data_IF_875249953520
#
_entry.id   IF_875249953520
#
_cell.length_a   1.000
_cell.length_b   1.000
_cell.length_c   1.000
_cell.angle_alpha   90.00
_cell.angle_beta   90.00
_cell.angle_gamma   90.00
#
_symmetry.space_group_name_H-M   'P 1'
#
loop_
_entity.id
_entity.type
_entity.pdbx_description
1 polymer ?
#
# COMPACT_ATOMS: atom_id res chain seq x y z
N UNK A 1 -8.04 7.34 3.75
CA UNK A 1 -7.31 8.44 4.40
C UNK A 1 -5.94 8.68 4.13
N UNK A 2 -5.54 8.05 2.92
CA UNK A 2 -4.33 8.36 2.25
C UNK A 2 -4.23 9.05 0.80
N UNK A 3 -5.07 9.80 0.72
CA UNK A 3 -4.92 11.10 -0.68
C UNK A 3 -4.92 12.33 0.27
N UNK A 4 -5.05 12.74 1.18
CA UNK A 4 -4.11 14.04 2.26
C UNK A 4 -3.11 14.24 2.07
N UNK A 5 -2.34 13.81 1.25
CA UNK A 5 -0.77 14.31 0.85
C UNK A 5 -0.95 15.29 0.18
N UNK A 6 0.43 16.03 -0.12
CA UNK A 6 0.50 17.41 -0.83
C UNK A 6 0.36 17.39 -1.86
N UNK A 7 0.41 15.94 -2.21
CA UNK A 7 1.24 15.59 -3.71
C UNK A 7 -0.03 15.57 -4.43
N UNK A 8 0.05 15.76 -6.27
CA UNK A 8 -0.97 15.98 -7.31
C UNK A 8 -2.17 14.74 -7.81
N UNK A 9 -1.19 13.78 -7.32
CA UNK A 9 -1.19 12.48 -7.12
C UNK A 9 -0.59 11.42 -6.33
N UNK A 10 -1.61 10.32 -5.65
CA UNK A 10 -1.10 9.28 -5.51
C UNK A 10 -1.06 8.25 -6.31
N UNK A 11 0.98 8.42 -6.65
CA UNK A 11 0.91 7.57 -7.52
C UNK A 11 1.74 6.07 -7.30
N UNK A 12 0.94 4.78 -7.08
CA UNK A 12 0.88 3.44 -6.25
C UNK A 12 2.33 3.13 -6.49
N UNK A 13 2.55 3.36 -7.91
CA UNK A 13 4.12 2.77 -8.09
C UNK A 13 5.32 3.35 -7.30
N UNK A 14 5.07 4.72 -7.48
CA UNK A 14 6.31 5.52 -6.09
C UNK A 14 6.32 4.88 -4.99
N UNK A 15 4.56 4.83 -4.22
CA UNK A 15 4.28 4.08 -3.07
C UNK A 15 5.11 3.21 -2.70
N UNK A 16 4.67 2.23 -3.62
CA UNK A 16 5.82 1.16 -3.91
C UNK A 16 7.10 1.01 -3.27
N UNK A 17 7.71 1.93 -4.08
CA UNK A 17 9.13 2.04 -3.89
C UNK A 17 9.92 2.66 -2.45
N UNK A 18 8.09 3.66 -1.86
CA UNK A 18 8.56 4.11 -0.99
C UNK A 18 8.59 2.96 0.42
N UNK A 19 7.66 2.46 0.33
CA UNK A 19 7.00 1.15 1.01
C UNK A 19 8.43 0.20 1.24
N UNK A 20 9.11 -0.48 0.32
CA UNK A 20 10.10 -1.08 0.07
C UNK A 20 11.44 -0.67 1.21
N UNK A 21 11.39 0.87 0.85
CA UNK A 21 12.51 1.48 1.59
C UNK A 21 12.23 1.96 2.98
N UNK A 22 11.21 1.85 3.34
CA UNK A 22 10.49 1.73 4.62
C UNK A 22 10.82 0.10 5.54
N UNK A 23 10.52 -1.12 4.54
CA UNK A 23 10.95 -2.56 5.27
C UNK A 23 12.76 -2.30 5.25
N UNK A 24 13.41 -1.78 4.22
CA UNK A 24 14.81 -1.67 4.07
C UNK A 24 15.26 -0.96 5.96
N UNK A 25 14.64 0.26 6.06
CA UNK A 25 15.33 0.88 7.05
C UNK A 25 14.77 0.14 8.55
N UNK A 26 13.50 -1.00 8.81
CA UNK A 26 12.94 -1.59 9.45
C UNK A 26 11.68 -0.22 9.99
N UNK A 27 11.23 0.38 9.46
CA UNK A 27 9.84 0.70 9.37
C UNK A 27 8.93 0.22 9.01
N UNK A 28 8.27 -1.16 9.78
CA UNK A 28 7.75 -1.98 9.49
C UNK A 28 6.35 -1.21 9.47
N UNK A 29 5.88 -0.82 10.49
CA UNK A 29 4.70 -0.17 10.81
C UNK A 29 3.95 0.74 10.12
N UNK A 30 4.74 1.65 9.67
CA UNK A 30 4.45 2.38 8.52
C UNK A 30 4.42 1.88 7.38
N UNK A 31 5.09 1.06 6.83
CA UNK A 31 5.41 0.25 5.56
C UNK A 31 3.92 -0.07 5.76
N UNK A 32 3.31 -0.76 6.74
CA UNK A 32 2.05 -1.62 6.81
C UNK A 32 1.26 -0.71 6.56
N UNK A 33 1.57 0.28 6.76
CA UNK A 33 0.38 1.17 7.06
C UNK A 33 0.05 2.23 5.30
N UNK A 34 1.13 2.20 4.80
CA UNK A 34 1.02 3.08 3.75
C UNK A 34 0.30 1.95 2.44
N UNK A 35 1.14 0.73 2.59
CA UNK A 35 -0.18 -0.32 1.69
C UNK A 35 -1.70 -0.58 2.29
N UNK A 36 -1.56 -0.25 3.57
CA UNK A 36 -3.57 -0.59 3.90
C UNK A 36 -3.82 0.72 3.31
N UNK A 37 -3.77 2.03 3.06
CA UNK A 37 -3.96 2.96 2.52
C UNK A 37 -3.62 3.05 1.11
N UNK A 38 -3.25 1.93 0.22
CA UNK A 38 -3.69 1.92 -1.23
C UNK A 38 -4.28 0.69 -1.09
N UNK A 39 -4.76 -0.02 -0.29
CA UNK A 39 -5.70 -1.17 -0.82
C UNK A 39 -7.24 -0.39 0.06
N UNK A 40 -8.39 -0.79 -0.01
CA UNK A 40 -9.58 -0.57 0.17
C UNK A 40 -9.91 -0.58 1.83
N UNK A 41 -10.12 0.14 2.19
CA UNK A 41 -11.17 -0.02 3.54
C UNK A 41 -12.76 -0.38 3.04
N UNK A 42 -13.01 -1.76 3.66
CA UNK A 42 -14.33 -1.71 3.73
C UNK A 42 -15.48 -0.54 4.27
N UNK A 43 -14.79 0.93 4.87
CA UNK A 43 -15.00 1.87 4.94
C UNK A 43 -16.57 2.46 3.47
N UNK A 44 -17.78 2.37 3.31
CA UNK A 44 -18.44 2.80 2.47
C UNK A 44 -18.20 3.69 1.78
N UNK A 45 -18.06 5.18 2.66
CA UNK A 45 -17.90 6.04 2.07
C UNK A 45 -16.24 6.30 1.09
N UNK A 46 -15.13 5.95 1.90
CA UNK A 46 -13.78 5.56 1.07
C UNK A 46 -14.37 4.66 -0.09
N UNK A 47 -15.17 3.50 -0.53
CA UNK A 47 -15.30 2.72 -1.67
C UNK A 47 -16.03 3.61 -2.45
N UNK A 48 -16.97 4.22 -2.01
CA UNK A 48 -17.91 5.36 -3.18
C UNK A 48 -16.64 6.36 -3.72
N UNK A 49 -16.25 7.48 -2.79
CA UNK A 49 -14.97 8.48 -2.97
C UNK A 49 -13.87 7.97 -4.16
N UNK A 50 -13.64 6.52 -4.11
CA UNK A 50 -12.38 5.70 -4.68
C UNK A 50 -13.07 5.31 -6.51
N UNK A 51 -14.45 4.98 -5.90
CA UNK A 51 -15.19 4.60 -7.37
C UNK A 51 -14.51 3.13 -8.21
N UNK A 52 -14.03 2.64 -7.32
CA UNK A 52 -13.21 1.21 -8.19
C UNK A 52 -13.92 -0.07 -7.15
N UNK A 53 -13.90 -0.82 -7.89
CA UNK A 53 -14.15 -2.09 -6.85
C UNK A 53 -12.55 -2.76 -6.86
N UNK A 54 -12.58 -3.34 -5.64
CA UNK A 54 -11.72 -3.88 -4.13
C UNK A 54 -10.90 -4.83 -4.79
N UNK A 55 -10.49 -5.57 -6.54
CA UNK A 55 -9.97 -6.51 -7.02
C UNK A 55 -8.85 -5.86 -7.87
N UNK A 56 -8.34 -4.93 -7.79
CA UNK A 56 -6.76 -4.59 -8.62
C UNK A 56 -6.21 -2.95 -7.75
N UNK A 57 -5.52 -2.90 -7.56
CA UNK A 57 -4.57 -1.79 -7.21
C UNK A 57 -4.03 -1.00 -8.80
N UNK A 58 -5.35 0.52 -9.09
CA UNK A 58 -4.52 1.28 -10.03
C UNK A 58 -3.64 1.97 -10.03
N UNK A 59 -3.35 2.68 -11.54
CA UNK A 59 -2.20 3.37 -11.44
C UNK A 59 -1.60 4.37 -10.26
N UNK A 60 -2.87 5.42 -10.18
CA UNK A 60 -2.85 6.44 -9.27
C UNK A 60 -4.49 6.38 -8.64
N UNK A 61 -4.51 6.98 -7.37
CA UNK A 61 -5.78 7.71 -6.70
C UNK A 61 -5.30 9.13 -6.91
N UNK A 62 -6.63 10.38 -7.14
CA UNK A 62 -6.19 11.60 -7.46
C UNK A 62 -5.60 11.88 -5.77
N UNK A 63 -4.65 12.77 -5.98
CA UNK A 63 -4.40 13.47 -4.73
C UNK A 63 -4.67 15.10 -4.85
N UNK A 64 -3.80 16.17 -4.79
CA UNK A 64 -4.16 17.69 -4.26
C UNK A 64 -5.48 17.66 -3.33
N UNK A 65 -5.30 17.02 -2.26
CA UNK A 65 -6.26 17.31 -1.34
C UNK A 65 -6.84 18.82 -0.94
N UNK A 66 -5.89 19.57 -0.86
CA UNK A 66 -6.14 20.88 -0.31
C UNK A 66 -6.75 22.04 -1.95
N UNK A 67 -6.49 21.29 -2.88
CA UNK A 67 -6.28 22.09 -4.03
C UNK A 67 -8.14 21.80 -4.26
N UNK A 68 -8.00 20.47 -4.20
CA UNK A 68 -9.49 19.60 -5.01
C UNK A 68 -9.82 18.56 -4.15
N UNK A 69 -10.49 18.69 -2.67
CA UNK A 69 -11.26 17.44 -1.69
C UNK A 69 -12.13 16.83 -2.15
N UNK A 70 -12.91 17.40 -3.40
CA UNK A 70 -14.08 16.41 -3.77
C UNK A 70 -13.64 15.14 -4.73
N UNK A 71 -12.52 15.52 -5.52
CA UNK A 71 -11.86 14.71 -6.24
C UNK A 71 -11.19 13.70 -5.56
N UNK A 72 -10.39 13.93 -4.17
CA UNK A 72 -9.24 13.63 -4.31
C UNK A 72 -9.82 12.18 -3.47
N UNK A 73 -8.57 10.93 -3.66
CA UNK A 73 -8.79 9.69 -3.37
C UNK A 73 -9.74 8.94 -4.78
N UNK A 74 -9.81 9.60 -5.81
CA UNK A 74 -11.13 8.36 -6.68
C UNK A 74 -9.79 7.89 -7.76
N UNK A 75 -9.83 6.81 -7.97
CA UNK A 75 -8.99 6.00 -8.77
C UNK A 75 -9.08 6.09 -10.37
N UNK A 76 -8.22 5.98 -10.86
CA UNK A 76 -8.01 6.26 -12.47
C UNK A 76 -8.34 4.76 -12.99
N UNK A 77 -8.89 4.02 -12.39
CA UNK A 77 -9.63 2.89 -13.00
C UNK A 77 -8.62 1.89 -14.38
N UNK A 78 -7.09 2.32 -14.28
CA UNK A 78 -6.27 1.81 -14.76
C UNK A 78 -5.23 -0.04 -14.18
N UNK A 79 -5.53 -0.82 -14.30
CA UNK A 79 -5.26 -1.82 -13.64
C UNK A 79 -3.44 -2.22 -14.21
N UNK A 80 -3.48 -1.39 -15.27
CA UNK A 80 -2.11 -1.23 -15.65
C UNK A 80 -0.94 -0.59 -15.11
N UNK A 81 -0.06 -1.44 -13.93
CA UNK A 81 0.51 -0.74 -12.89
C UNK A 81 2.07 -1.77 -12.71
N UNK A 82 3.41 -0.56 -12.66
CA UNK A 82 4.28 -1.13 -12.01
C UNK A 82 3.84 -1.38 -10.72
N UNK A 83 2.94 -1.06 -9.67
CA UNK A 83 3.37 -0.91 -8.60
C UNK A 83 2.79 -2.73 -7.68
N UNK A 84 2.05 -3.13 -8.24
CA UNK A 84 1.39 -4.55 -8.36
C UNK A 84 2.92 -5.73 -8.12
N UNK A 85 3.57 -5.69 -8.75
CA UNK A 85 5.09 -6.82 -8.69
C UNK A 85 5.45 -6.25 -7.21
N UNK A 86 5.87 -4.99 -6.80
CA UNK A 86 6.88 -4.29 -6.38
C UNK A 86 5.88 -4.55 -4.90
N UNK A 87 4.50 -4.32 -4.92
CA UNK A 87 3.48 -4.79 -3.83
C UNK A 87 3.56 -6.23 -3.32
N UNK A 88 3.71 -7.34 -4.43
CA UNK A 88 3.89 -8.54 -4.35
C UNK A 88 5.08 -8.84 -3.61
N UNK A 89 6.37 -7.83 -3.89
CA UNK A 89 7.62 -8.34 -3.25
C UNK A 89 7.78 -8.02 -2.12
N UNK A 90 7.02 -6.51 -1.80
CA UNK A 90 6.93 -5.96 0.01
C UNK A 90 6.52 -6.71 0.95
N UNK A 91 5.24 -7.95 0.34
CA UNK A 91 4.50 -8.86 1.31
C UNK A 91 5.27 -9.82 2.14
N UNK A 92 6.67 -10.61 0.51
CA UNK A 92 6.90 -11.11 0.86
C UNK A 92 8.21 -11.44 1.20
N UNK A 93 8.84 -10.46 1.08
CA UNK A 93 10.26 -9.83 1.73
C UNK A 93 10.13 -8.64 3.31
N UNK A 94 9.07 -7.95 2.97
CA UNK A 94 8.65 -7.34 4.38
C UNK A 94 7.72 -8.44 4.89
N UNK A 95 6.07 -7.94 4.66
CA UNK A 95 5.49 -8.36 6.05
C UNK A 95 5.81 -10.00 6.11
N UNK A 96 5.76 -10.88 5.80
CA UNK A 96 6.21 -12.18 5.69
C UNK A 96 7.69 -13.10 6.28
N UNK A 97 8.24 -11.65 5.66
CA UNK A 97 10.32 -11.91 5.70
C UNK A 97 10.54 -13.26 5.48
N UNK A 98 10.07 -13.51 3.79
CA UNK A 98 10.38 -14.83 3.16
C UNK A 98 11.00 -14.56 2.32
N UNK A 99 12.18 -14.70 1.75
CA UNK A 99 13.63 -14.07 1.30
C UNK A 99 14.49 -15.38 0.63
N UNK A 100 14.29 -15.59 -0.21
CA UNK A 100 15.36 -16.55 -1.19
C UNK A 100 16.93 -16.33 -1.33
N UNK A 101 17.87 -16.94 -1.04
CA UNK A 101 19.33 -16.76 -0.92
C UNK A 101 19.83 -18.01 -1.62
N UNK A 102 21.21 -17.94 -1.69
CA UNK A 102 21.88 -19.33 -2.15
C UNK A 102 22.21 -19.93 -0.93
N UNK A 103 21.92 -19.53 0.02
CA UNK A 103 21.54 -20.66 1.11
C UNK A 103 20.19 -21.24 1.49
N UNK A 104 19.75 -20.63 0.89
CA UNK A 104 17.73 -21.33 0.81
C UNK A 104 16.71 -19.80 0.84
N UNK A 105 15.70 -20.66 1.99
CA UNK A 105 14.83 -19.66 2.49
C UNK A 105 15.36 -19.31 3.58
N UNK A 106 15.43 -17.90 3.48
CA UNK A 106 15.01 -16.99 4.67
C UNK A 106 13.96 -16.45 5.03
N UNK A 107 13.57 -17.10 6.80
CA UNK A 107 12.41 -16.62 7.33
C UNK A 107 12.70 -16.22 8.34
N UNK A 108 12.23 -14.26 8.03
CA UNK A 108 12.24 -13.50 9.29
C UNK A 108 11.11 -12.66 9.16
N UNK A 109 9.99 -12.73 10.05
CA UNK A 109 8.82 -12.66 10.13
C UNK A 109 8.64 -11.16 10.74
N UNK A 110 8.19 -10.63 9.68
CA UNK A 110 8.06 -9.13 10.51
C UNK A 110 6.44 -8.55 10.36
N UNK A 111 5.68 -9.65 11.10
CA UNK A 111 4.25 -9.17 11.71
C UNK A 111 4.45 -7.98 12.23
N UNK A 112 3.25 -7.68 12.11
CA UNK A 112 2.44 -5.80 13.59
C UNK A 112 2.27 -6.79 14.43
N UNK A 113 2.90 -6.11 15.60
CA UNK A 113 2.59 -6.49 17.22
C UNK A 113 1.31 -6.56 17.20
N UNK A 114 0.17 -5.85 16.39
CA UNK A 114 -1.28 -5.52 16.63
C UNK A 114 -1.94 -6.29 16.13
N UNK A 115 -1.83 -7.04 14.35
CA UNK A 115 -2.05 -8.36 14.43
C UNK A 115 -1.72 -9.48 14.75
N UNK A 116 -1.17 -9.60 15.97
CA UNK A 116 -0.42 -10.48 16.63
C UNK A 116 -1.60 -10.77 17.50
N UNK A 117 -2.18 -9.38 18.65
CA UNK A 117 -2.94 -9.39 19.26
C UNK A 117 -4.21 -9.61 18.70
N UNK A 118 -4.45 -9.55 17.53
CA UNK A 118 -6.09 -9.80 17.34
C UNK A 118 -6.61 -10.91 16.61
N UNK A 119 -5.64 -12.20 17.10
CA UNK A 119 -6.15 -13.04 17.25
C UNK A 119 -5.86 -13.83 18.75
N UNK A 120 -5.72 -13.40 19.96
CA UNK A 120 -6.35 -13.13 20.84
C UNK A 120 -7.62 -13.01 21.32
#
# INVERSE_FOLDING_TARGET
MFAKTLSIVVYNHAAAFYIYGLYMKGQIEKAYKVIWEMIHDPDKADLIQRGQLSVFIPNYYRGAFRQSPRTTGRSSQLFNTGATPWLYQCHFDGLFGLKGDIDGLHIALKLLHSLVNSFK
#
